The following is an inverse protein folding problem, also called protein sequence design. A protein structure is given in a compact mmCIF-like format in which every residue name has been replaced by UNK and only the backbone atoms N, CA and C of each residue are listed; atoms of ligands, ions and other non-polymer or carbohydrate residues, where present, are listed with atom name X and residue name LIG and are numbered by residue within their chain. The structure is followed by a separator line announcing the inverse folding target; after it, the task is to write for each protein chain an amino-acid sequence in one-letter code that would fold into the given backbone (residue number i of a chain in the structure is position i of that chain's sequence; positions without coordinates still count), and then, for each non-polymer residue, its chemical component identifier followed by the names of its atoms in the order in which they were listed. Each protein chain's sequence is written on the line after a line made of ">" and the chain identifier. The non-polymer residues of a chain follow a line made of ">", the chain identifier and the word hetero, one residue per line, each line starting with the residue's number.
data_IF_210417914701
#
_entry.id   IF_210417914701
#
_cell.length_a   1.000
_cell.length_b   1.000
_cell.length_c   1.000
_cell.angle_alpha   90.00
_cell.angle_beta   90.00
_cell.angle_gamma   90.00
#
_symmetry.space_group_name_H-M   'P 1'
#
loop_
_entity.id
_entity.type
_entity.pdbx_description
1 polymer ?
#
# COMPACT_ATOMS: atom_id res chain seq x y z
N UNK A 1 9.50 0.60 -8.12
CA UNK A 1 8.58 0.06 -7.59
C UNK A 1 8.38 -1.13 -6.68
N UNK A 2 7.41 -1.11 -6.11
CA UNK A 2 7.35 -1.94 -4.32
C UNK A 2 6.53 -2.72 -4.80
N UNK A 3 6.64 -4.12 -4.61
CA UNK A 3 6.22 -4.98 -4.05
C UNK A 3 5.15 -5.26 -2.67
N UNK A 4 4.25 -5.88 -3.03
CA UNK A 4 3.64 -6.29 -1.08
C UNK A 4 3.74 -7.87 -1.10
N UNK A 5 4.92 -7.82 -0.03
CA UNK A 5 5.07 -8.95 0.55
C UNK A 5 4.05 -9.62 1.70
N UNK A 6 2.95 -8.73 2.50
CA UNK A 6 2.56 -9.38 3.20
C UNK A 6 1.41 -8.74 3.46
N UNK A 7 0.14 -8.55 4.15
CA UNK A 7 -0.77 -7.70 4.60
C UNK A 7 -1.53 -8.55 5.63
N UNK A 8 -2.38 -7.17 6.01
CA UNK A 8 -3.23 -7.97 7.02
C UNK A 8 -4.48 -6.84 7.43
N UNK A 9 -5.29 -7.35 7.94
CA UNK A 9 -6.53 -6.28 7.90
C UNK A 9 -6.88 -5.71 9.25
N UNK A 10 -7.18 -4.67 9.53
CA UNK A 10 -7.41 -3.99 10.45
C UNK A 10 -8.46 -2.97 9.93
N UNK A 11 -9.56 -3.35 10.44
CA UNK A 11 -10.84 -2.66 10.63
C UNK A 11 -11.74 -2.85 8.86
N UNK A 12 -11.62 -1.47 8.40
CA UNK A 12 -11.93 -1.88 7.41
C UNK A 12 -10.86 -1.99 6.29
N UNK A 13 -9.61 -1.64 6.82
CA UNK A 13 -8.42 -0.92 5.88
C UNK A 13 -7.55 -2.39 5.76
N UNK A 14 -6.85 -2.66 4.54
CA UNK A 14 -5.72 -3.44 4.48
C UNK A 14 -4.42 -3.21 4.60
N UNK A 15 -3.74 -3.42 5.60
CA UNK A 15 -2.04 -3.33 6.01
C UNK A 15 -1.36 -3.82 5.07
N UNK A 16 -0.56 -3.20 4.27
CA UNK A 16 0.27 -4.22 3.06
C UNK A 16 1.88 -3.68 3.13
N UNK A 17 2.60 -4.75 3.42
CA UNK A 17 3.95 -4.92 3.72
C UNK A 17 4.70 -4.76 2.73
N UNK A 18 5.78 -3.44 2.23
CA UNK A 18 6.45 -3.66 0.65
C UNK A 18 7.65 -4.46 1.00
N UNK A 19 8.17 -4.87 -0.10
CA UNK A 19 9.54 -5.23 -0.30
C UNK A 19 10.79 -4.69 -0.02
N UNK A 20 10.33 -3.17 0.74
CA UNK A 20 10.89 -1.96 0.56
C UNK A 20 10.69 -0.48 1.11
N UNK A 21 11.58 0.16 1.18
CA UNK A 21 10.73 1.48 1.88
C UNK A 21 9.75 2.29 0.78
N UNK A 22 9.14 2.80 1.22
CA UNK A 22 8.16 3.94 0.84
C UNK A 22 9.07 4.83 -0.11
N UNK A 23 9.01 5.53 -1.02
CA UNK A 23 9.82 6.76 -1.88
C UNK A 23 9.48 8.08 -0.99
N UNK A 24 10.76 8.61 -0.96
CA UNK A 24 11.43 9.37 -0.77
C UNK A 24 10.44 10.71 -1.38
N UNK A 25 9.06 10.88 -1.78
CA UNK A 25 8.77 11.84 -2.50
C UNK A 25 7.15 12.03 -2.27
N UNK A 26 6.87 13.26 -2.66
CA UNK A 26 5.05 13.52 -2.82
C UNK A 26 4.58 12.51 -3.49
N UNK A 27 3.14 12.23 -2.92
CA UNK A 27 2.31 11.64 -3.75
C UNK A 27 1.14 11.52 -3.08
N UNK A 28 0.42 11.12 -4.13
CA UNK A 28 -1.48 11.77 -3.45
C UNK A 28 -1.91 10.41 -3.46
N UNK A 29 -1.82 9.33 -4.60
CA UNK A 29 -2.22 8.04 -4.33
C UNK A 29 -1.77 7.12 -4.29
N UNK A 30 -1.92 5.30 -4.75
CA UNK A 30 -1.29 4.74 -4.93
C UNK A 30 -2.38 3.59 -5.94
N UNK A 31 -1.20 3.36 -7.23
CA UNK A 31 -1.39 2.30 -7.90
C UNK A 31 -1.09 0.68 -7.66
N UNK A 32 -2.37 0.00 -7.24
CA UNK A 32 -2.25 -1.12 -6.77
C UNK A 32 -1.94 -2.73 -8.16
N UNK A 33 -1.55 -2.83 -8.66
CA UNK A 33 -1.91 -3.68 -9.91
C UNK A 33 -2.56 -2.83 -11.13
N UNK A 34 -2.58 -1.28 -11.27
CA UNK A 34 -2.80 -0.27 -11.99
C UNK A 34 -4.21 0.42 -11.77
N UNK A 35 -4.43 -0.32 -9.97
CA UNK A 35 -5.70 0.24 -10.04
C UNK A 35 -5.44 1.71 -8.77
N UNK A 36 -6.20 2.62 -8.93
CA UNK A 36 -6.24 3.48 -7.74
C UNK A 36 -6.72 3.15 -6.50
N UNK A 37 -5.93 3.64 -5.19
CA UNK A 37 -6.10 3.45 -3.97
C UNK A 37 -6.18 4.49 -3.54
N UNK A 38 -7.10 5.28 -2.71
CA UNK A 38 -6.65 6.76 -1.96
C UNK A 38 -5.55 5.66 -0.32
N UNK A 39 -4.44 6.91 -0.33
CA UNK A 39 -4.26 7.27 0.97
C UNK A 39 -5.03 6.93 1.99
N UNK A 40 -4.74 5.71 2.62
CA UNK A 40 -5.46 6.25 4.53
C UNK A 40 -4.67 6.20 5.32
N UNK A 41 -5.40 7.18 6.23
CA UNK A 41 -4.56 8.08 6.99
C UNK A 41 -4.10 7.26 8.62
N UNK A 42 -3.30 5.88 8.42
CA UNK A 42 -3.23 5.04 9.44
C UNK A 42 -2.01 4.26 8.91
N UNK A 43 -1.23 3.80 9.48
CA UNK A 43 0.09 3.15 9.31
C UNK A 43 1.23 4.16 9.17
N UNK A 44 2.01 4.66 9.48
CA UNK A 44 3.00 5.46 9.35
C UNK A 44 4.74 4.67 9.42
N UNK A 45 4.34 3.14 8.91
CA UNK A 45 5.91 2.54 8.68
C UNK A 45 6.47 2.90 7.93
N UNK A 46 7.96 2.78 7.69
CA UNK A 46 8.52 3.12 6.69
C UNK A 46 8.27 1.88 5.35
N UNK A 47 8.11 1.16 5.52
CA UNK A 47 7.91 -0.20 4.76
C UNK A 47 6.37 -0.73 4.26
N UNK A 48 5.64 -0.16 4.74
CA UNK A 48 3.97 -0.19 4.62
C UNK A 48 3.06 0.96 4.46
N UNK A 49 2.15 0.52 3.77
CA UNK A 49 0.75 1.44 3.79
C UNK A 49 -0.43 0.97 3.59
N UNK A 50 -1.40 1.38 4.06
CA UNK A 50 -2.56 0.94 4.19
C UNK A 50 -3.97 1.10 3.24
N UNK A 51 -4.86 0.52 3.17
CA UNK A 51 -5.74 1.37 1.73
C UNK A 51 -7.21 0.37 2.19
N UNK A 52 -8.15 1.36 1.89
CA UNK A 52 -9.28 1.01 2.74
C UNK A 52 -10.06 -0.21 1.14
N UNK A 53 -9.67 -1.32 1.87
CA UNK A 53 -10.17 -2.98 0.35
C UNK A 53 -10.48 -3.78 1.02
N UNK A 54 -10.98 -4.90 0.75
CA UNK A 54 -11.12 -5.96 1.25
C UNK A 54 -10.72 -6.72 0.38
N UNK A 55 -10.31 -6.41 -1.09
CA UNK A 55 -9.37 -7.18 -1.86
C UNK A 55 -7.34 -7.93 -1.21
N UNK A 56 -7.71 -8.83 -2.00
CA UNK A 56 -6.06 -9.46 -1.44
C UNK A 56 -4.45 -8.84 -2.55
N UNK A 57 -3.83 -8.27 -1.81
CA UNK A 57 -2.93 -7.62 -2.89
C UNK A 57 -1.41 -8.49 -2.54
N UNK A 58 -1.40 -9.42 -1.94
CA UNK A 58 0.02 -9.60 -1.50
C UNK A 58 0.79 -10.24 -3.03
N UNK A 59 1.66 -9.91 -3.40
CA UNK A 59 2.37 -10.47 -4.84
C UNK A 59 2.26 -9.10 -5.75
N UNK A 60 1.18 -8.24 -5.63
CA UNK A 60 1.06 -7.42 -6.57
C UNK A 60 2.15 -6.22 -6.46
N UNK A 61 1.89 -5.18 -7.31
CA UNK A 61 3.27 -4.26 -7.60
C UNK A 61 2.49 -2.85 -7.19
N UNK A 62 3.04 -2.28 -6.49
CA UNK A 62 2.93 -0.92 -5.77
C UNK A 62 3.07 0.31 -6.69
N UNK A 63 2.71 1.12 -7.11
CA UNK A 63 3.38 2.78 -7.53
C UNK A 63 2.90 3.70 -7.13
N UNK A 64 3.23 4.48 -6.49
CA UNK A 64 2.88 5.94 -6.06
C UNK A 64 3.23 7.01 -6.88
N UNK A 65 2.36 7.61 -6.98
CA UNK A 65 1.89 8.76 -8.11
C UNK A 65 1.35 9.99 -7.09
#
# INVERSE_FOLDING_TARGET
>A
MSKVISEFSVGKYKVLKLDGAKPNKEYTKYLIDGKEHAIAPMYDAVDCIAVESSGDFKGKTVEFV
#
